data_IF_102257968686
#
_entry.id   IF_102257968686
#
_cell.length_a   1.000
_cell.length_b   1.000
_cell.length_c   1.000
_cell.angle_alpha   90.00
_cell.angle_beta   90.00
_cell.angle_gamma   90.00
#
_symmetry.space_group_name_H-M   'P 1'
#
loop_
_entity.id
_entity.type
_entity.pdbx_description
1 polymer ?
#
# COMPACT_ATOMS: atom_id res chain seq x y z
N UNK A 1 19.69 24.54 5.73
CA UNK A 1 18.31 25.46 5.34
C UNK A 1 17.14 24.62 6.23
N UNK A 2 15.93 24.99 7.36
CA UNK A 2 15.52 24.80 8.13
C UNK A 2 14.16 24.05 7.37
N UNK A 3 14.38 22.92 7.59
CA UNK A 3 12.86 21.93 7.33
C UNK A 3 11.21 22.78 6.82
N UNK A 4 11.56 24.13 7.98
CA UNK A 4 9.93 24.46 7.40
C UNK A 4 9.95 25.40 6.33
N UNK A 5 10.88 25.50 6.23
CA UNK A 5 11.12 26.75 5.04
C UNK A 5 10.93 25.87 3.65
N UNK A 6 10.97 24.20 3.59
CA UNK A 6 11.01 23.02 2.37
C UNK A 6 9.83 22.78 2.83
N UNK A 7 8.75 22.40 3.33
CA UNK A 7 7.55 22.32 3.39
C UNK A 7 6.80 23.56 3.05
N UNK A 8 6.74 24.82 3.68
CA UNK A 8 6.54 25.69 2.52
C UNK A 8 6.60 25.86 1.39
N UNK A 9 7.71 25.52 0.57
CA UNK A 9 8.47 25.95 -0.82
C UNK A 9 7.37 24.59 -1.17
N UNK A 10 7.26 23.23 -1.34
CA UNK A 10 6.93 22.86 -1.50
C UNK A 10 4.89 22.68 -1.79
N UNK A 11 5.02 23.37 -0.48
CA UNK A 11 2.88 23.83 -0.85
C UNK A 11 2.55 24.59 -1.42
N UNK A 12 3.65 25.77 -1.57
CA UNK A 12 3.62 27.14 -2.46
C UNK A 12 3.42 26.22 -3.76
N UNK A 13 4.45 25.51 -4.31
CA UNK A 13 4.24 24.82 -5.40
C UNK A 13 2.83 24.26 -5.90
N UNK A 14 2.90 23.42 -5.02
CA UNK A 14 1.32 22.54 -5.30
C UNK A 14 0.30 23.56 -5.46
N UNK A 15 -0.31 24.81 -4.24
CA UNK A 15 -1.13 25.57 -4.66
C UNK A 15 -1.17 26.51 -6.29
N UNK A 16 0.19 27.12 -6.10
CA UNK A 16 -0.15 27.88 -7.32
C UNK A 16 0.04 26.74 -8.80
N UNK A 17 0.34 25.49 -8.85
CA UNK A 17 0.43 24.40 -10.46
C UNK A 17 -1.53 24.40 -10.33
N UNK A 18 -1.91 23.67 -9.17
CA UNK A 18 -3.01 23.40 -8.80
C UNK A 18 -3.88 24.73 -9.35
N UNK A 19 -4.05 25.50 -9.40
CA UNK A 19 -4.98 26.46 -9.61
C UNK A 19 -4.78 26.76 -11.42
N UNK A 20 -4.06 26.65 -12.06
CA UNK A 20 -3.10 26.83 -13.43
C UNK A 20 -3.98 25.71 -13.76
N UNK A 21 -3.66 24.36 -13.21
CA UNK A 21 -4.44 23.10 -14.41
C UNK A 21 -5.50 22.37 -13.49
N UNK A 22 -6.51 22.97 -12.71
CA UNK A 22 -7.95 22.80 -11.86
C UNK A 22 -8.67 21.92 -13.34
N UNK A 23 -8.54 22.54 -14.47
CA UNK A 23 -9.54 21.88 -15.40
C UNK A 23 -8.83 20.62 -15.74
N UNK A 24 -7.60 20.62 -16.07
CA UNK A 24 -7.33 18.65 -15.83
C UNK A 24 -7.60 17.70 -14.48
N UNK A 25 -8.29 17.07 -14.25
CA UNK A 25 -9.06 16.30 -13.12
C UNK A 25 -8.00 15.41 -12.76
N UNK A 26 -6.74 16.45 -12.11
CA UNK A 26 -5.39 15.55 -11.76
C UNK A 26 -5.13 15.75 -9.66
N UNK A 27 -4.55 14.71 -9.40
CA UNK A 27 -4.51 14.33 -8.23
C UNK A 27 -2.77 14.59 -8.12
N UNK A 28 -2.26 14.62 -6.83
CA UNK A 28 -0.58 15.56 -6.67
C UNK A 28 -0.41 14.83 -5.27
N UNK A 29 0.61 14.39 -4.96
CA UNK A 29 1.18 13.24 -4.01
C UNK A 29 2.64 14.21 -3.73
N UNK A 30 3.02 14.31 -2.51
CA UNK A 30 4.78 14.48 -2.53
C UNK A 30 5.73 13.46 -3.08
N UNK A 31 6.43 12.74 -3.49
CA UNK A 31 7.07 12.26 -4.24
C UNK A 31 8.44 12.38 -2.95
N UNK A 32 8.97 11.91 -2.10
CA UNK A 32 10.11 11.93 -1.12
C UNK A 32 10.61 13.11 -0.60
N UNK A 33 11.63 14.01 -1.04
CA UNK A 33 12.33 15.53 -0.62
C UNK A 33 12.07 16.69 -1.63
N UNK A 34 11.85 15.85 -2.38
CA UNK A 34 11.81 16.87 -3.71
C UNK A 34 11.59 16.97 -4.79
N UNK A 35 9.90 16.19 -5.11
CA UNK A 35 9.47 15.89 -6.31
C UNK A 35 7.99 15.82 -5.90
N UNK A 36 7.24 16.11 -6.72
CA UNK A 36 5.33 15.90 -6.54
C UNK A 36 5.37 14.85 -7.80
N UNK A 37 4.39 14.11 -8.04
CA UNK A 37 3.44 13.28 -8.60
C UNK A 37 2.74 13.74 -9.08
N UNK A 38 2.35 13.90 -10.36
CA UNK A 38 1.09 14.21 -10.54
C UNK A 38 0.12 13.31 -11.66
N UNK A 39 -0.98 13.14 -11.66
CA UNK A 39 -1.49 11.64 -12.02
C UNK A 39 -3.06 12.35 -11.96
N UNK A 40 -3.99 11.08 -13.30
CA UNK A 40 -5.20 11.63 -13.27
C UNK A 40 -5.69 11.04 -11.47
N UNK A 41 -7.08 11.70 -11.87
CA UNK A 41 -7.70 11.05 -10.54
C UNK A 41 -7.81 9.78 -10.71
N UNK A 42 -8.04 9.26 -9.34
CA UNK A 42 -7.97 7.57 -9.44
C UNK A 42 -6.69 6.55 -9.58
N UNK A 43 -5.75 7.29 -10.09
CA UNK A 43 -4.44 6.74 -10.40
C UNK A 43 -3.74 6.73 -9.14
N UNK A 44 -4.69 6.62 -7.64
CA UNK A 44 -3.23 6.38 -6.72
C UNK A 44 -3.22 5.02 -6.48
N UNK A 45 -2.46 4.43 -5.11
CA UNK A 45 -1.97 3.20 -5.10
C UNK A 45 -3.22 2.16 -5.33
N UNK A 46 -4.97 2.39 -5.48
CA UNK A 46 -5.85 2.02 -5.34
C UNK A 46 -5.91 1.50 -6.95
N UNK A 47 -5.19 1.88 -7.61
CA UNK A 47 -5.22 1.48 -9.50
C UNK A 47 -4.84 0.07 -9.24
N UNK A 48 -3.98 -0.59 -8.74
CA UNK A 48 -3.32 -2.03 -8.56
C UNK A 48 -4.85 -2.90 -8.81
N UNK A 49 -5.92 -2.78 -7.21
CA UNK A 49 -6.84 -3.43 -6.82
C UNK A 49 -7.73 -4.11 -8.12
N UNK A 50 -7.47 -3.65 -9.06
CA UNK A 50 -8.37 -3.66 -10.54
C UNK A 50 -8.37 -4.79 -11.71
N UNK A 51 -6.64 -4.86 -11.03
CA UNK A 51 -5.45 -6.05 -11.40
C UNK A 51 -5.67 -7.69 -10.66
N UNK A 52 -5.89 -7.27 -9.25
CA UNK A 52 -6.77 -8.11 -8.16
C UNK A 52 -7.82 -8.95 -7.71
N UNK A 53 -8.61 -7.80 -8.32
CA UNK A 53 -10.38 -8.67 -8.05
C UNK A 53 -9.95 -9.74 -8.79
N UNK A 54 -10.90 -10.73 -8.23
CA UNK A 54 -11.66 -12.06 -7.97
C UNK A 54 -9.87 -12.78 -8.29
N UNK A 55 -9.17 -12.47 -8.12
CA UNK A 55 -7.76 -13.47 -8.17
C UNK A 55 -7.65 -14.29 -6.73
N UNK A 56 -7.83 -13.35 -5.24
CA UNK A 56 -7.38 -13.14 -4.43
C UNK A 56 -8.92 -13.40 -3.28
N UNK A 57 -8.74 -14.14 -2.25
CA UNK A 57 -10.28 -14.15 -1.11
C UNK A 57 -9.75 -13.08 -0.36
N UNK A 58 -8.45 -12.65 -0.11
CA UNK A 58 -8.24 -11.71 0.77
C UNK A 58 -7.02 -10.99 0.20
N UNK A 59 -7.12 -9.86 0.37
CA UNK A 59 -5.71 -8.85 0.08
C UNK A 59 -5.34 -7.71 1.08
N UNK A 60 -3.97 -8.22 1.55
CA UNK A 60 -3.37 -7.94 3.03
C UNK A 60 -2.29 -6.27 2.11
N UNK A 61 -2.61 -5.48 2.63
CA UNK A 61 -1.85 -4.34 2.22
C UNK A 61 -1.40 -3.79 3.98
N UNK A 62 0.07 -3.38 3.75
CA UNK A 62 1.66 -2.49 4.83
C UNK A 62 1.48 -1.49 4.33
N UNK A 63 1.18 -0.39 4.97
CA UNK A 63 1.75 1.12 4.61
C UNK A 63 2.07 1.73 5.70
N UNK A 64 3.06 2.90 5.58
CA UNK A 64 3.69 3.79 6.71
C UNK A 64 3.08 5.00 6.58
N UNK A 65 2.49 5.58 5.42
CA UNK A 65 1.57 6.68 4.89
C UNK A 65 0.69 6.79 4.56
N UNK A 66 0.10 5.91 6.01
CA UNK A 66 -1.64 5.84 5.66
C UNK A 66 -2.60 6.65 6.26
N UNK A 67 -2.09 8.16 7.00
CA UNK A 67 -3.03 8.88 7.26
C UNK A 67 -3.34 10.40 6.00
N UNK A 68 -4.37 10.52 6.64
CA UNK A 68 -5.02 11.87 5.54
C UNK A 68 -4.22 12.72 4.68
N UNK A 69 -3.55 11.96 3.26
CA UNK A 69 -2.89 13.06 2.63
C UNK A 69 -1.05 12.38 2.68
N UNK A 70 -1.45 11.10 3.14
CA UNK A 70 -0.34 10.50 2.76
C UNK A 70 -0.38 9.68 1.97
N UNK A 71 0.58 9.23 0.85
CA UNK A 71 0.30 8.38 -0.30
C UNK A 71 0.14 7.14 -0.02
N UNK A 72 0.38 6.41 1.10
CA UNK A 72 -0.78 4.53 1.18
C UNK A 72 -2.27 4.99 1.60
N UNK A 73 -3.23 6.13 2.02
CA UNK A 73 -4.16 6.48 2.40
C UNK A 73 -5.30 6.09 1.66
N UNK A 74 -5.42 5.97 0.29
CA UNK A 74 -6.38 5.43 -0.41
C UNK A 74 -6.41 3.94 -0.42
N UNK A 75 -5.34 3.81 -0.72
CA UNK A 75 -5.32 1.95 -0.82
C UNK A 75 -5.19 1.69 0.50
N UNK A 76 -4.85 2.23 1.64
CA UNK A 76 -5.09 1.47 3.29
C UNK A 76 -6.45 1.36 3.77
N UNK A 77 -7.37 2.48 3.22
CA UNK A 77 -8.45 2.85 3.64
C UNK A 77 -9.45 1.97 2.25
N UNK A 78 -9.22 1.36 1.38
CA UNK A 78 -10.23 0.92 0.36
C UNK A 78 -10.74 -0.58 1.03
N UNK A 79 -11.92 -0.70 1.10
CA UNK A 79 -12.72 -1.98 1.65
C UNK A 79 -12.11 -3.70 1.19
N UNK A 80 -11.35 -3.24 -0.28
CA UNK A 80 -11.27 -4.83 -0.79
C UNK A 80 -9.88 -5.29 0.05
N UNK A 81 -9.43 -4.16 0.55
CA UNK A 81 -7.87 -4.90 1.68
C UNK A 81 -7.76 -4.50 3.12
N UNK A 82 -7.28 -5.59 3.48
CA UNK A 82 -6.96 -5.31 5.40
C UNK A 82 -5.65 -5.03 5.53
N UNK A 83 -5.84 -3.73 5.80
CA UNK A 83 -4.67 -2.34 6.20
C UNK A 83 -3.93 -2.97 7.35
N UNK A 84 -2.61 -2.70 7.25
CA UNK A 84 -1.43 -2.99 8.26
C UNK A 84 -1.18 -1.74 8.45
N UNK A 85 -1.40 -0.44 9.44
CA UNK A 85 -0.18 0.71 9.68
C UNK A 85 1.33 0.19 10.34
N UNK A 86 1.93 0.26 9.31
CA UNK A 86 3.73 -0.06 9.91
C UNK A 86 4.83 1.12 10.41
N UNK A 87 5.50 1.08 10.90
CA UNK A 87 6.16 2.56 11.19
C UNK A 87 7.84 2.17 10.32
N UNK A 88 8.09 0.88 10.12
CA UNK A 88 9.37 0.55 9.88
C UNK A 88 8.94 -0.90 9.34
N UNK A 89 10.28 -1.48 8.10
CA UNK A 89 10.52 -2.69 7.58
C UNK A 89 10.32 -3.48 8.98
N UNK A 90 10.92 -3.58 10.29
CA UNK A 90 10.77 -4.62 11.23
C UNK A 90 9.48 -4.60 11.91
N UNK A 91 8.71 -3.41 11.90
CA UNK A 91 7.17 -3.81 12.10
C UNK A 91 6.22 -4.72 11.00
N UNK A 92 6.48 -4.57 10.03
CA UNK A 92 6.03 -5.25 8.98
C UNK A 92 6.44 -6.65 9.38
N UNK A 93 7.48 -7.05 9.55
CA UNK A 93 8.18 -8.57 9.75
C UNK A 93 7.29 -8.38 11.08
N UNK A 94 7.00 -8.42 12.02
CA UNK A 94 6.57 -8.39 13.22
C UNK A 94 5.53 -8.59 13.16
N UNK A 95 4.25 -7.93 12.20
CA UNK A 95 3.01 -8.14 12.65
C UNK A 95 3.18 -9.01 11.10
N UNK A 96 3.61 -9.49 10.64
CA UNK A 96 3.94 -10.95 9.62
C UNK A 96 3.85 -12.17 10.57
N UNK A 97 5.23 -12.22 11.61
CA UNK A 97 5.24 -13.51 12.35
C UNK A 97 3.72 -13.55 13.26
N UNK A 98 2.92 -12.64 13.55
CA UNK A 98 1.86 -12.22 14.77
C UNK A 98 0.41 -13.08 14.05
N UNK A 99 0.59 -12.53 12.60
CA UNK A 99 -0.84 -13.07 12.38
C UNK A 99 -0.88 -13.94 11.66
N UNK A 100 0.45 -14.68 10.51
CA UNK A 100 0.29 -15.42 9.39
C UNK A 100 0.96 -16.25 9.82
N UNK A 101 2.25 -16.23 10.36
CA UNK A 101 3.48 -17.46 10.85
C UNK A 101 3.60 -18.23 11.90
N UNK A 102 2.54 -17.99 12.35
CA UNK A 102 2.08 -18.81 13.69
C UNK A 102 2.34 -20.31 13.56
N UNK A 103 2.94 -21.31 14.52
CA UNK A 103 3.20 -22.83 14.10
C UNK A 103 1.79 -23.59 13.94
N UNK A 104 0.72 -22.67 14.21
CA UNK A 104 -0.44 -23.65 13.84
C UNK A 104 -0.86 -23.38 12.31
N UNK A 105 -0.44 -22.28 11.76
CA UNK A 105 -0.55 -22.12 10.31
C UNK A 105 0.02 -22.56 9.90
N UNK A 106 1.43 -23.12 9.70
CA UNK A 106 2.76 -23.67 9.68
C UNK A 106 2.13 -25.26 9.45
N UNK A 107 1.41 -25.48 10.71
CA UNK A 107 1.39 -26.97 10.44
C UNK A 107 -0.16 -27.37 9.74
N UNK A 108 -0.98 -26.58 9.09
CA UNK A 108 -1.67 -26.97 8.61
C UNK A 108 -1.81 -26.63 7.15
N UNK A 109 -0.48 -25.97 6.78
CA UNK A 109 0.06 -25.82 5.94
C UNK A 109 0.47 -26.94 5.22
N UNK A 110 1.34 -27.13 6.28
CA UNK A 110 2.29 -28.65 6.12
C UNK A 110 1.83 -29.96 5.85
N UNK A 111 0.68 -29.88 6.01
CA UNK A 111 -0.80 -31.07 6.30
C UNK A 111 -0.99 -30.87 4.95
N UNK A 112 -0.84 -30.23 4.04
CA UNK A 112 -1.69 -29.48 2.76
C UNK A 112 -0.62 -29.53 1.62
N UNK A 113 0.56 -29.41 2.03
CA UNK A 113 1.52 -30.13 0.66
C UNK A 113 1.93 -31.43 0.67
N UNK A 114 2.04 -31.91 1.89
CA UNK A 114 2.42 -33.37 1.91
C UNK A 114 1.56 -34.19 0.99
N UNK A 115 0.27 -33.69 1.58
CA UNK A 115 -1.10 -34.53 0.80
C UNK A 115 -0.66 -34.22 -0.83
N UNK A 116 -0.52 -33.12 -1.45
CA UNK A 116 -0.13 -32.96 -2.48
C UNK A 116 0.75 -33.66 -3.01
N UNK A 117 2.20 -33.85 -2.44
CA UNK A 117 3.34 -34.18 -2.57
C UNK A 117 3.30 -35.56 -2.65
N UNK A 118 2.16 -36.36 -1.86
CA UNK A 118 2.26 -37.71 -1.49
C UNK A 118 0.84 -37.91 -2.74
N UNK A 119 -0.24 -37.52 -2.98
CA UNK A 119 -0.70 -37.71 -3.89
C UNK A 119 -0.43 -37.73 -5.58
N UNK A 120 1.00 -36.42 -6.14
CA UNK A 120 1.36 -36.89 -6.83
C UNK A 120 2.59 -37.83 -7.23
N UNK A 121 2.92 -38.99 -6.11
CA UNK A 121 3.99 -39.84 -6.47
C UNK A 121 3.36 -41.05 -6.64
N UNK A 122 1.80 -40.98 -6.08
CA UNK A 122 1.06 -41.91 -6.16
C UNK A 122 0.26 -42.44 -7.53
N UNK A 123 0.64 -41.43 -8.24
CA UNK A 123 0.06 -41.52 -10.04
C UNK A 123 1.23 -41.94 -11.15
#
# INVERSE_FOLDING_TARGET
MSRKKEENLSYNLKNNTVEKISFLILNFSMGGQISIDCFPKGWDKTFCLKHLENKFDEIYFFGDRTDKGGNDYELFCDKRVKGYKVKNPNDTVKILRENFLTIDNVKQNWEQYTSIYMYKMMK
#
